data_IF_891807891169
#
_entry.id   IF_891807891169
#
_cell.length_a   1.000
_cell.length_b   1.000
_cell.length_c   1.000
_cell.angle_alpha   90.00
_cell.angle_beta   90.00
_cell.angle_gamma   90.00
#
_symmetry.space_group_name_H-M   'P 1'
#
loop_
_entity.id
_entity.type
_entity.pdbx_description
1 polymer ?
#
# COMPACT_ATOMS: atom_id res chain seq x y z
N UNK A 1 -60.76 -2.04 -19.50
CA UNK A 1 -59.50 -1.90 -19.68
C UNK A 1 -58.77 -0.90 -18.88
N UNK A 2 -58.46 -0.91 -17.57
CA UNK A 2 -58.23 0.05 -17.07
C UNK A 2 -56.26 -0.22 -16.58
N UNK A 3 -55.31 -0.42 -17.63
CA UNK A 3 -53.90 -0.23 -16.90
C UNK A 3 -53.40 1.37 -15.93
N UNK A 4 -53.77 0.94 -14.76
CA UNK A 4 -53.15 2.34 -13.98
C UNK A 4 -51.92 2.24 -13.76
N UNK A 5 -51.34 2.54 -14.67
CA UNK A 5 -49.09 2.72 -14.57
C UNK A 5 -49.22 3.61 -12.96
N UNK A 6 -48.63 2.83 -11.95
CA UNK A 6 -48.80 3.43 -10.39
C UNK A 6 -47.30 4.06 -10.40
N UNK A 7 -46.81 5.14 -10.92
CA UNK A 7 -45.39 5.89 -10.82
C UNK A 7 -44.88 6.11 -9.71
N UNK A 8 -45.81 5.71 -8.42
CA UNK A 8 -45.04 5.45 -7.31
C UNK A 8 -44.04 4.12 -6.85
N UNK A 9 -42.77 4.25 -8.02
CA UNK A 9 -42.15 2.96 -7.38
C UNK A 9 -41.01 3.87 -6.59
N UNK A 10 -41.45 3.90 -5.14
CA UNK A 10 -40.38 4.75 -4.18
C UNK A 10 -39.39 4.21 -4.40
N UNK A 11 -38.17 5.37 -5.17
CA UNK A 11 -37.46 5.33 -5.70
C UNK A 11 -36.54 6.09 -4.70
N UNK A 12 -36.93 6.50 -3.69
CA UNK A 12 -36.03 7.62 -2.50
C UNK A 12 -35.41 7.31 -0.78
N UNK A 13 -35.84 6.11 -0.75
CA UNK A 13 -35.41 4.84 0.37
C UNK A 13 -33.83 5.32 0.51
N UNK A 14 -32.89 5.31 -0.12
CA UNK A 14 -31.46 5.35 -0.11
C UNK A 14 -31.10 6.93 -0.28
N UNK A 15 -31.44 7.75 -0.43
CA UNK A 15 -31.04 8.75 -0.59
C UNK A 15 -30.96 10.12 0.26
N UNK A 16 -32.04 9.52 1.20
CA UNK A 16 -32.02 10.33 2.84
C UNK A 16 -31.07 9.69 3.65
N UNK A 17 -30.28 8.82 3.55
CA UNK A 17 -29.38 8.20 4.35
C UNK A 17 -28.11 8.52 3.57
N UNK A 18 -27.80 9.57 3.03
CA UNK A 18 -26.29 9.91 2.63
C UNK A 18 -26.44 11.79 3.22
N UNK A 19 -26.99 12.02 4.14
CA UNK A 19 -27.09 12.97 4.90
C UNK A 19 -25.98 13.37 6.17
N UNK A 20 -25.17 14.51 5.99
CA UNK A 20 -23.86 14.35 6.36
C UNK A 20 -23.46 14.49 7.92
N UNK A 21 -23.09 12.97 8.21
CA UNK A 21 -22.73 12.48 9.42
C UNK A 21 -22.04 13.36 10.25
N UNK A 22 -21.78 12.91 11.42
CA UNK A 22 -20.62 13.88 12.58
C UNK A 22 -19.33 12.70 11.58
N UNK A 23 -19.33 11.64 11.34
CA UNK A 23 -18.33 10.73 10.95
C UNK A 23 -17.59 11.52 9.86
N UNK A 24 -18.34 12.35 9.06
CA UNK A 24 -18.14 12.67 8.06
C UNK A 24 -17.31 14.03 7.92
N UNK A 25 -17.14 14.55 9.13
CA UNK A 25 -16.25 15.69 9.89
C UNK A 25 -15.00 15.20 10.06
N UNK A 26 -14.87 13.97 10.21
CA UNK A 26 -13.23 13.10 10.32
C UNK A 26 -13.01 12.10 8.84
N UNK A 27 -14.26 12.01 8.21
CA UNK A 27 -13.85 11.16 7.39
C UNK A 27 -13.16 12.02 5.92
N UNK A 28 -13.61 13.29 5.90
CA UNK A 28 -13.65 14.17 4.40
C UNK A 28 -11.95 14.40 4.72
N UNK A 29 -11.78 14.90 6.14
CA UNK A 29 -10.00 15.37 6.43
C UNK A 29 -9.23 14.17 5.96
N UNK A 30 -9.46 13.23 6.81
CA UNK A 30 -8.95 11.25 6.67
C UNK A 30 -8.44 11.34 4.94
N UNK A 31 -9.87 11.36 4.21
CA UNK A 31 -9.90 10.81 2.64
C UNK A 31 -8.52 12.01 1.86
N UNK A 32 -8.68 13.27 2.55
CA UNK A 32 -8.34 14.31 1.75
C UNK A 32 -6.63 14.58 2.08
N UNK A 33 -6.66 13.78 3.55
CA UNK A 33 -5.05 13.96 3.74
C UNK A 33 -4.21 12.52 3.03
N UNK A 34 -5.26 11.27 2.61
CA UNK A 34 -5.07 10.24 2.14
C UNK A 34 -4.65 10.43 0.61
N UNK A 35 -5.52 11.54 0.00
CA UNK A 35 -5.22 11.59 -1.48
C UNK A 35 -3.71 12.81 -1.52
N UNK A 36 -3.61 13.24 -0.64
CA UNK A 36 -2.44 14.50 -0.70
C UNK A 36 -1.49 13.78 -0.47
N UNK A 37 -1.42 13.07 0.61
CA UNK A 37 -0.10 12.50 0.79
C UNK A 37 0.19 11.25 -0.66
N UNK A 38 -0.77 10.94 -1.27
CA UNK A 38 -0.67 9.68 -2.61
C UNK A 38 -0.20 10.54 -3.71
N UNK A 39 -0.60 11.72 -3.33
CA UNK A 39 -0.81 13.01 -5.08
C UNK A 39 1.05 13.14 -4.72
N UNK A 40 1.34 13.57 -2.85
CA UNK A 40 3.17 14.03 -3.00
C UNK A 40 4.22 12.77 -3.07
N UNK A 41 3.28 11.65 -2.83
CA UNK A 41 4.43 10.36 -2.93
C UNK A 41 4.59 10.10 -4.26
N UNK A 42 3.47 10.13 -5.24
CA UNK A 42 3.95 9.72 -6.47
C UNK A 42 4.55 11.44 -7.26
N UNK A 43 4.49 12.60 -7.00
CA UNK A 43 5.15 13.73 -7.56
C UNK A 43 7.16 13.39 -7.15
N UNK A 44 6.82 13.04 -5.65
CA UNK A 44 8.50 12.71 -5.12
C UNK A 44 9.10 11.73 -5.60
N UNK A 45 8.12 10.29 -5.62
CA UNK A 45 8.38 9.21 -6.33
C UNK A 45 9.08 9.44 -8.11
N UNK A 46 8.54 10.16 -8.71
CA UNK A 46 8.78 10.76 -9.78
C UNK A 46 10.01 11.52 -10.23
N UNK A 47 10.69 12.35 -9.13
CA UNK A 47 11.52 13.04 -9.34
C UNK A 47 13.16 12.54 -9.70
N UNK A 48 13.76 13.25 -9.98
CA UNK A 48 15.11 12.68 -10.65
C UNK A 48 16.07 12.67 -9.08
N UNK A 49 16.69 11.02 -9.70
CA UNK A 49 17.64 10.54 -8.21
C UNK A 49 18.79 11.58 -7.61
N UNK A 50 19.28 13.03 -8.55
CA UNK A 50 20.13 13.42 -8.12
C UNK A 50 19.43 14.76 -7.04
N UNK A 51 18.23 14.38 -6.87
CA UNK A 51 17.21 15.11 -5.43
C UNK A 51 18.01 14.43 -4.21
N UNK A 52 17.75 12.98 -4.14
CA UNK A 52 18.42 12.55 -2.89
C UNK A 52 19.82 12.64 -2.71
N UNK A 53 20.89 13.04 -3.26
CA UNK A 53 22.45 13.76 -3.32
C UNK A 53 22.12 14.86 -2.80
N UNK A 54 21.24 15.80 -3.07
CA UNK A 54 21.80 17.08 -2.80
C UNK A 54 20.93 17.80 -1.55
N UNK A 55 19.91 16.75 -1.32
CA UNK A 55 19.25 17.30 0.15
C UNK A 55 20.11 16.37 1.58
N UNK A 56 20.66 17.29 2.14
CA UNK A 56 21.25 17.20 3.55
C UNK A 56 19.89 17.04 4.06
N UNK A 57 19.59 15.49 4.96
CA UNK A 57 18.32 14.91 5.67
C UNK A 57 18.49 16.46 7.11
N UNK A 58 17.64 17.67 7.10
CA UNK A 58 17.15 18.31 8.09
C UNK A 58 17.00 17.21 9.50
N UNK A 59 17.64 18.05 10.18
CA UNK A 59 17.30 17.50 11.81
C UNK A 59 16.05 18.59 12.85
N UNK A 60 15.75 19.41 12.19
CA UNK A 60 14.96 19.80 12.33
C UNK A 60 13.86 19.66 13.33
N UNK A 61 13.19 19.76 14.39
CA UNK A 61 11.98 18.79 14.72
C UNK A 61 10.45 19.18 13.88
N UNK A 62 10.71 20.26 13.17
CA UNK A 62 9.79 20.75 12.12
C UNK A 62 9.38 19.79 11.09
N UNK A 63 10.61 19.06 10.32
CA UNK A 63 10.99 18.12 8.98
C UNK A 63 10.04 16.79 9.69
N UNK A 64 10.18 16.56 11.31
CA UNK A 64 9.38 14.81 11.26
C UNK A 64 8.03 14.59 10.94
N UNK A 65 7.04 15.61 10.67
CA UNK A 65 5.93 15.64 10.39
C UNK A 65 5.61 14.85 8.42
N UNK A 66 6.66 15.60 8.10
CA UNK A 66 7.02 15.52 6.29
C UNK A 66 7.49 13.96 6.29
N UNK A 67 8.31 13.50 6.91
CA UNK A 67 9.48 12.59 7.02
C UNK A 67 8.33 11.15 7.56
N UNK A 68 7.40 11.61 8.18
CA UNK A 68 6.22 10.12 9.11
C UNK A 68 5.35 10.54 8.30
N UNK A 69 5.07 11.30 7.30
CA UNK A 69 3.64 11.36 5.78
C UNK A 69 4.66 10.34 4.73
N UNK A 70 6.03 10.58 4.30
CA UNK A 70 6.44 9.89 3.45
C UNK A 70 6.61 8.44 4.14
N UNK A 71 7.06 7.81 5.34
CA UNK A 71 7.09 6.75 5.64
C UNK A 71 6.29 6.34 5.71
N UNK A 72 5.04 6.79 6.40
CA UNK A 72 3.65 5.88 6.35
C UNK A 72 2.98 5.29 5.21
N UNK A 73 3.65 6.45 4.25
CA UNK A 73 2.81 5.84 2.50
C UNK A 73 3.51 4.45 2.52
N UNK A 74 4.91 4.60 2.49
CA UNK A 74 5.49 3.66 2.55
C UNK A 74 5.23 2.24 2.75
N UNK A 75 4.73 2.29 4.04
CA UNK A 75 4.73 1.33 5.09
C UNK A 75 2.93 1.16 4.54
N UNK A 76 2.09 1.73 4.30
CA UNK A 76 0.70 1.84 3.55
C UNK A 76 0.81 0.79 2.67
N UNK A 77 2.08 1.46 1.55
CA UNK A 77 1.50 0.78 0.35
C UNK A 77 2.42 -0.65 -0.05
N UNK A 78 3.25 -0.88 1.30
CA UNK A 78 3.65 -2.25 1.07
C UNK A 78 2.82 -3.04 2.31
N UNK A 79 1.56 -2.71 2.93
CA UNK A 79 0.60 -3.21 3.58
C UNK A 79 -0.38 -3.39 2.98
N UNK A 80 -0.63 -3.11 1.79
CA UNK A 80 -2.19 -3.22 0.55
C UNK A 80 -1.01 -4.26 -0.02
N UNK A 81 0.16 -4.25 -0.32
CA UNK A 81 0.54 -5.01 -0.95
C UNK A 81 0.61 -6.56 -0.36
N UNK A 82 0.88 -6.69 0.85
CA UNK A 82 1.10 -7.65 1.93
C UNK A 82 -0.13 -8.30 2.04
N UNK A 83 -1.37 -7.64 2.34
CA UNK A 83 -2.67 -7.79 2.62
C UNK A 83 -3.05 -8.84 0.74
N UNK A 84 -2.72 -7.96 0.07
CA UNK A 84 -3.30 -8.77 -1.38
C UNK A 84 -2.68 -10.21 -1.75
N UNK A 85 -1.49 -10.04 -1.54
CA UNK A 85 -0.48 -11.11 -1.62
C UNK A 85 -0.69 -12.49 -0.85
N UNK A 86 -1.41 -12.08 0.84
CA UNK A 86 -1.62 -12.92 2.01
C UNK A 86 -2.92 -13.54 1.31
N UNK A 87 -4.39 -12.96 1.20
CA UNK A 87 -5.40 -13.27 0.79
C UNK A 87 -5.22 -14.26 -0.27
N UNK A 88 -4.29 -13.74 -1.34
CA UNK A 88 -4.37 -14.59 -3.10
C UNK A 88 -3.47 -15.81 -2.61
N UNK A 89 -2.08 -15.57 -2.16
CA UNK A 89 -1.36 -16.71 -1.58
C UNK A 89 -2.12 -17.44 -0.24
N UNK A 90 -2.33 -17.35 0.74
CA UNK A 90 -3.17 -18.18 1.16
C UNK A 90 -4.45 -18.91 1.32
N UNK A 91 -5.15 -18.35 0.46
CA UNK A 91 -6.45 -18.85 -0.22
C UNK A 91 -5.71 -19.66 -1.22
N UNK A 92 -5.19 -19.58 -1.85
CA UNK A 92 -4.53 -20.68 -2.75
C UNK A 92 -4.00 -21.87 -2.06
N UNK A 93 -3.14 -21.84 -1.17
CA UNK A 93 -2.89 -23.21 -0.13
C UNK A 93 -3.74 -23.39 0.26
N UNK A 94 -4.67 -23.00 1.12
CA UNK A 94 -5.86 -23.72 1.81
C UNK A 94 -6.72 -23.89 0.83
N UNK A 95 -7.02 -23.77 -0.41
CA UNK A 95 -8.00 -24.20 -1.04
C UNK A 95 -7.32 -25.70 -1.41
N UNK A 96 -6.09 -26.24 -2.19
CA UNK A 96 -5.49 -27.48 -2.44
C UNK A 96 -4.52 -28.01 -1.30
N UNK A 97 -4.47 -29.16 -1.25
CA UNK A 97 -3.95 -30.38 -0.58
C UNK A 97 -2.66 -29.53 -1.01
N UNK A 98 -2.65 -29.77 -2.43
CA UNK A 98 -1.42 -30.21 -3.42
C UNK A 98 -0.60 -28.70 -3.42
N UNK A 99 -1.49 -27.84 -3.56
CA UNK A 99 -0.86 -26.11 -3.53
C UNK A 99 0.06 -26.02 -2.36
N UNK A 100 -0.88 -26.07 -1.10
CA UNK A 100 0.02 -26.54 0.09
C UNK A 100 0.97 -26.94 0.59
N UNK A 101 0.99 -28.10 0.23
CA UNK A 101 2.42 -28.98 -0.12
C UNK A 101 3.24 -28.44 -0.44
N UNK A 102 3.08 -27.42 -1.69
CA UNK A 102 4.73 -26.67 -2.02
C UNK A 102 4.77 -25.37 -1.55
N UNK A 103 3.30 -24.79 -1.23
CA UNK A 103 3.84 -23.24 -1.31
C UNK A 103 4.10 -22.93 0.16
N UNK A 104 3.41 -23.80 1.16
CA UNK A 104 4.01 -23.85 2.52
C UNK A 104 5.52 -23.66 2.69
N UNK A 105 6.24 -24.73 2.33
CA UNK A 105 7.57 -24.93 2.13
C UNK A 105 8.44 -23.57 1.62
N UNK A 106 7.52 -23.52 0.39
CA UNK A 106 8.54 -22.03 -0.11
C UNK A 106 8.27 -21.18 0.47
N UNK A 107 7.25 -20.34 1.39
CA UNK A 107 7.31 -19.67 2.19
C UNK A 107 8.02 -19.49 3.43
N UNK A 108 8.26 -21.36 4.16
CA UNK A 108 9.10 -21.62 5.27
C UNK A 108 10.38 -21.25 4.84
N UNK A 109 10.76 -21.71 3.57
CA UNK A 109 12.03 -21.37 3.21
C UNK A 109 12.55 -19.85 3.07
N UNK A 110 11.89 -19.23 2.23
CA UNK A 110 11.70 -17.31 2.17
C UNK A 110 12.15 -16.73 3.29
N UNK A 111 10.89 -17.21 4.57
CA UNK A 111 10.94 -16.59 5.63
C UNK A 111 11.92 -16.95 6.54
N UNK A 112 12.47 -17.58 6.30
CA UNK A 112 13.81 -18.03 7.20
C UNK A 112 15.06 -17.16 6.74
N UNK A 113 15.16 -16.75 5.53
CA UNK A 113 16.24 -15.92 5.03
C UNK A 113 16.21 -14.42 5.49
N UNK A 114 16.87 -13.57 6.47
CA UNK A 114 17.11 -12.62 6.54
C UNK A 114 16.75 -11.29 5.81
N UNK A 115 16.03 -10.39 6.28
CA UNK A 115 15.64 -9.11 5.25
C UNK A 115 16.77 -8.53 4.60
N UNK A 116 17.79 -8.26 5.36
CA UNK A 116 18.81 -7.39 5.22
C UNK A 116 19.52 -8.67 3.82
N UNK A 117 19.58 -9.79 3.96
CA UNK A 117 19.96 -10.62 2.51
C UNK A 117 19.39 -10.36 1.55
N UNK A 118 17.77 -9.92 2.07
CA UNK A 118 16.98 -9.02 0.52
C UNK A 118 17.40 -8.12 -0.30
N UNK A 119 17.78 -7.82 1.20
CA UNK A 119 18.07 -6.27 0.73
C UNK A 119 19.44 -5.65 0.12
N UNK A 120 20.33 -6.69 0.02
CA UNK A 120 21.73 -6.67 -0.92
C UNK A 120 21.49 -6.33 -1.76
N UNK A 121 21.08 -7.36 -3.06
CA UNK A 121 20.02 -7.54 -4.23
C UNK A 121 19.38 -7.04 -4.77
N UNK A 122 18.47 -6.39 -3.88
CA UNK A 122 17.01 -6.43 -4.11
C UNK A 122 17.13 -4.54 -4.62
N UNK A 123 17.89 -3.82 -4.38
CA UNK A 123 18.46 -2.16 -4.01
C UNK A 123 19.13 -2.54 -5.11
N UNK A 124 19.60 -3.02 -5.81
CA UNK A 124 20.41 -2.89 -6.85
C UNK A 124 19.86 -3.01 -7.95
N UNK A 125 18.74 -4.25 -8.10
CA UNK A 125 18.32 -4.23 -8.87
C UNK A 125 16.87 -3.26 -9.22
N UNK A 126 16.04 -3.15 -7.96
CA UNK A 126 15.49 -1.74 -8.39
C UNK A 126 15.96 -0.66 -8.69
N UNK A 127 17.31 0.02 -8.18
CA UNK A 127 17.93 0.98 -8.58
C UNK A 127 18.41 0.95 -10.03
N UNK A 128 18.55 -0.79 -10.65
CA UNK A 128 19.34 -0.82 -11.84
C UNK A 128 18.09 -0.61 -13.11
N UNK A 129 16.83 -1.01 -12.39
CA UNK A 129 15.95 -1.02 -12.99
C UNK A 129 14.73 0.90 -13.89
N UNK A 130 15.46 1.32 -12.58
CA UNK A 130 15.15 2.62 -12.64
C UNK A 130 16.41 3.90 -12.08
N UNK A 131 17.31 4.00 -12.87
CA UNK A 131 18.70 4.54 -12.84
C UNK A 131 18.44 5.87 -12.09
N UNK A 132 17.65 6.64 -13.32
CA UNK A 132 17.07 8.37 -13.17
C UNK A 132 16.72 8.32 -12.13
N UNK A 133 15.95 7.77 -11.41
CA UNK A 133 14.31 7.87 -10.48
C UNK A 133 14.47 7.65 -9.72
N UNK A 134 13.50 8.55 -8.21
CA UNK A 134 13.63 8.08 -7.07
C UNK A 134 12.90 6.85 -6.64
N UNK A 135 11.83 6.23 -7.73
CA UNK A 135 11.44 5.50 -7.73
C UNK A 135 12.00 3.94 -7.29
N UNK A 136 13.03 3.61 -8.30
CA UNK A 136 14.01 2.66 -7.85
C UNK A 136 14.46 2.52 -6.41
N UNK A 137 14.47 3.58 -5.69
CA UNK A 137 15.05 3.17 -4.16
C UNK A 137 13.67 3.31 -3.50
N UNK A 138 12.25 3.71 -4.08
CA UNK A 138 11.00 3.60 -3.11
C UNK A 138 10.80 2.03 -3.17
N UNK A 139 10.98 1.47 -4.18
CA UNK A 139 10.34 -0.05 -4.65
C UNK A 139 11.19 -0.91 -3.87
N UNK A 140 12.72 -0.75 -3.72
CA UNK A 140 13.46 -0.99 -2.74
C UNK A 140 13.18 -1.11 -1.18
N UNK A 141 12.65 0.11 -1.21
CA UNK A 141 12.21 0.10 0.37
C UNK A 141 10.84 -0.38 0.58
N UNK A 142 10.05 -0.35 -0.12
CA UNK A 142 8.59 -0.91 -0.15
C UNK A 142 9.09 -2.72 -0.21
N UNK A 143 9.54 -2.66 -1.30
CA UNK A 143 9.62 -4.29 -0.90
C UNK A 143 10.32 -5.05 0.29
N UNK A 144 11.48 -4.25 1.04
CA UNK A 144 11.99 -4.77 2.38
C UNK A 144 10.80 -4.53 3.44
N UNK A 145 9.98 -3.85 3.59
CA UNK A 145 8.96 -3.54 4.45
C UNK A 145 7.43 -4.41 4.03
N UNK A 146 7.37 -4.88 2.76
CA UNK A 146 6.60 -5.93 2.05
C UNK A 146 7.04 -7.25 2.80
N UNK A 147 8.23 -7.47 2.44
CA UNK A 147 8.58 -8.59 3.08
C UNK A 147 8.54 -9.49 4.45
N UNK A 148 8.54 -8.18 5.15
CA UNK A 148 8.83 -8.18 6.40
C UNK A 148 7.61 -8.48 7.28
N UNK A 149 6.35 -7.63 6.56
CA UNK A 149 5.09 -7.86 6.87
C UNK A 149 4.39 -8.80 6.42
N UNK A 150 4.74 -9.42 5.19
CA UNK A 150 4.04 -10.95 4.44
C UNK A 150 4.27 -11.86 5.16
N UNK A 151 5.43 -12.28 5.72
CA UNK A 151 5.77 -13.18 6.28
C UNK A 151 4.58 -13.91 7.90
N UNK A 152 4.11 -12.51 8.62
CA UNK A 152 3.90 -12.17 9.34
C UNK A 152 2.19 -12.87 9.01
N UNK A 153 1.89 -12.13 8.09
CA UNK A 153 0.07 -12.14 8.18
C UNK A 153 -0.36 -13.47 6.83
N UNK A 154 0.71 -14.04 6.27
CA UNK A 154 0.54 -15.45 5.57
C UNK A 154 0.50 -16.73 6.36
N UNK A 155 1.36 -16.63 7.20
CA UNK A 155 1.40 -17.83 8.11
C UNK A 155 0.33 -17.70 9.55
#
# INVERSE_FOLDING_TARGET
MEFGFNLNRTANASAWRVLPNRWDFIAFPLIICLIAMGAIGFHETMAPISTLQSEAISLDPRMLPEYAMRTTLRMLAAMVASLTFTLVYGTLAAKSRRAGQVLVPILDILQSVPVLGYISFTVTFFLALFPSRVLGAELAAIFAIFTSQAWNMTF
#
